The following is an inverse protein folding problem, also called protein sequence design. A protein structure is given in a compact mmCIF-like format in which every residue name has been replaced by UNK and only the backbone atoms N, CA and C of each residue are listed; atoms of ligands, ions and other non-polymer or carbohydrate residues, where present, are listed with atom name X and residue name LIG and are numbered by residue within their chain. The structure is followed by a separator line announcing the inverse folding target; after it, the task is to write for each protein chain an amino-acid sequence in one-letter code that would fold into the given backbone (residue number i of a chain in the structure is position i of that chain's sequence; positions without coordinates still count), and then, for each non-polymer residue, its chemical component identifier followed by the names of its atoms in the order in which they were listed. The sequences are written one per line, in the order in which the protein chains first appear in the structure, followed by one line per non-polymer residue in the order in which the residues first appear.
data_IF_629792638526
#
_entry.id   IF_629792638526
#
_cell.length_a   1.000
_cell.length_b   1.000
_cell.length_c   1.000
_cell.angle_alpha   90.00
_cell.angle_beta   90.00
_cell.angle_gamma   90.00
#
_symmetry.space_group_name_H-M   'P 1'
#
loop_
_entity.id
_entity.type
_entity.pdbx_description
1 polymer ?
#
# COMPACT_ATOMS: atom_id res chain seq x y z
N UNK A 1 10.62 13.35 32.60
CA UNK A 1 9.85 13.85 31.28
C UNK A 1 10.56 12.62 30.32
N UNK A 2 9.85 11.81 29.44
CA UNK A 2 10.77 11.04 28.70
C UNK A 2 10.42 11.74 27.65
N UNK A 3 11.72 11.86 27.14
CA UNK A 3 11.83 12.82 25.77
C UNK A 3 11.09 12.10 24.88
N UNK A 4 9.78 12.91 24.45
CA UNK A 4 8.81 12.54 23.38
C UNK A 4 8.99 12.84 21.88
N UNK A 5 10.24 13.27 21.77
CA UNK A 5 11.14 13.51 20.64
C UNK A 5 12.02 12.70 19.46
N UNK A 6 12.20 11.02 20.64
CA UNK A 6 12.95 10.55 19.85
C UNK A 6 12.51 9.54 18.47
N UNK A 7 13.02 9.68 17.14
CA UNK A 7 12.65 9.12 15.88
C UNK A 7 12.71 7.34 16.73
N UNK A 8 12.00 6.48 16.16
CA UNK A 8 11.84 5.21 15.97
C UNK A 8 13.17 4.80 15.29
N UNK A 9 13.29 4.96 13.81
CA UNK A 9 14.22 4.25 12.89
C UNK A 9 15.15 5.69 12.53
N UNK A 10 16.29 5.28 13.13
CA UNK A 10 17.42 6.46 12.79
C UNK A 10 18.01 6.12 11.48
N UNK A 11 19.25 7.03 10.94
CA UNK A 11 19.96 6.55 9.65
C UNK A 11 21.51 5.96 10.69
N UNK A 12 22.40 5.15 9.85
CA UNK A 12 23.41 4.76 10.35
C UNK A 12 24.35 5.63 11.08
N UNK A 13 24.43 7.38 11.46
CA UNK A 13 25.03 7.77 12.11
C UNK A 13 23.95 8.25 13.50
N UNK A 14 22.71 7.89 13.24
CA UNK A 14 21.48 8.01 14.94
C UNK A 14 21.27 9.07 15.16
N UNK A 15 21.69 10.24 14.03
CA UNK A 15 21.58 11.62 13.79
C UNK A 15 20.18 12.42 13.23
N UNK A 16 19.42 11.40 12.29
CA UNK A 16 18.31 12.06 11.51
C UNK A 16 17.49 10.59 11.47
N UNK A 17 15.83 10.59 10.78
CA UNK A 17 14.95 9.75 10.68
C UNK A 17 15.60 8.95 9.45
N UNK A 18 15.38 7.89 9.06
CA UNK A 18 15.43 7.14 7.75
C UNK A 18 14.63 8.03 6.84
N UNK A 19 15.26 8.31 5.34
CA UNK A 19 14.48 9.03 4.19
C UNK A 19 13.50 7.83 3.68
N UNK A 20 12.73 8.32 3.13
CA UNK A 20 11.50 7.45 2.45
C UNK A 20 12.83 6.73 1.02
N UNK A 21 13.24 7.62 0.35
CA UNK A 21 14.31 6.47 -0.79
C UNK A 21 15.10 5.73 0.18
N UNK A 22 15.63 5.90 0.94
CA UNK A 22 16.27 4.88 1.49
C UNK A 22 16.07 3.47 1.23
N UNK A 23 14.38 3.86 2.19
CA UNK A 23 13.52 2.61 2.15
C UNK A 23 13.29 1.77 0.75
N UNK A 24 12.85 2.67 0.11
CA UNK A 24 12.79 2.36 -1.65
C UNK A 24 14.12 1.20 -2.03
N UNK A 25 14.99 2.16 -2.00
CA UNK A 25 16.41 1.63 -2.12
C UNK A 25 16.52 0.07 -1.54
N UNK A 26 16.55 0.00 -0.23
CA UNK A 26 16.70 -1.13 0.17
C UNK A 26 15.24 -2.54 0.28
N UNK A 27 14.20 -1.45 -0.17
CA UNK A 27 13.68 -3.10 -0.88
C UNK A 27 13.64 -3.53 -1.96
N UNK A 28 14.19 -2.63 -2.74
CA UNK A 28 14.53 -2.92 -4.24
C UNK A 28 15.77 -3.63 -3.92
N UNK A 29 16.95 -3.68 -3.11
CA UNK A 29 17.76 -4.71 -2.81
C UNK A 29 17.08 -5.78 -2.46
N UNK A 30 16.18 -5.79 -1.52
CA UNK A 30 15.78 -7.07 -1.16
C UNK A 30 14.93 -8.08 -2.51
N UNK A 31 13.84 -7.55 -3.47
CA UNK A 31 13.90 -8.09 -4.42
C UNK A 31 14.52 -8.36 -5.39
N UNK A 32 16.06 -7.75 -5.81
CA UNK A 32 16.73 -8.20 -6.90
C UNK A 32 17.10 -9.77 -5.65
N UNK A 33 17.33 -9.47 -4.50
CA UNK A 33 18.22 -10.99 -3.88
C UNK A 33 17.61 -12.52 -3.66
N UNK A 34 16.41 -11.83 -3.38
CA UNK A 34 15.30 -12.62 -3.86
C UNK A 34 14.63 -13.47 -5.46
N UNK A 35 15.34 -12.78 -6.13
CA UNK A 35 14.66 -12.76 -7.60
C UNK A 35 13.17 -12.52 -7.81
N UNK A 36 12.87 -11.53 -6.86
CA UNK A 36 11.09 -11.43 -6.87
C UNK A 36 10.75 -10.56 -8.25
N UNK A 37 10.28 -10.66 -8.98
CA UNK A 37 9.85 -10.17 -10.55
C UNK A 37 8.53 -9.40 -9.71
N UNK A 38 8.18 -7.95 -10.14
CA UNK A 38 6.76 -7.30 -10.27
C UNK A 38 6.67 -6.76 -11.47
N UNK A 39 5.68 -6.50 -11.86
CA UNK A 39 5.50 -5.32 -12.84
C UNK A 39 4.96 -3.88 -12.00
N UNK A 40 6.03 -3.40 -12.61
CA UNK A 40 5.69 -1.89 -11.97
C UNK A 40 7.25 -1.69 -10.91
N UNK A 41 7.24 -0.24 -10.20
CA UNK A 41 7.90 0.26 -9.37
C UNK A 41 8.06 -0.82 -8.15
N UNK A 42 9.07 -0.85 -7.31
CA UNK A 42 9.16 -1.77 -6.35
C UNK A 42 9.40 -0.10 -5.07
N UNK A 43 8.18 -0.03 -4.01
CA UNK A 43 8.32 0.99 -3.01
C UNK A 43 7.55 0.64 -1.82
N UNK A 44 8.24 1.38 -0.81
CA UNK A 44 6.59 1.28 0.09
C UNK A 44 5.45 1.29 -0.23
N UNK A 45 4.99 1.94 -0.94
CA UNK A 45 3.13 1.80 -1.61
C UNK A 45 2.60 0.50 -1.65
N UNK A 46 3.61 -0.42 -2.11
CA UNK A 46 3.64 -1.49 -3.23
C UNK A 46 2.94 -2.28 -1.96
N UNK A 47 3.58 -2.77 -0.54
CA UNK A 47 3.50 -3.29 1.18
C UNK A 47 2.48 -2.56 1.14
N UNK A 48 1.74 -1.40 0.49
CA UNK A 48 0.27 -0.73 1.52
C UNK A 48 -0.89 -1.48 0.72
N UNK A 49 -0.48 -1.42 -0.61
CA UNK A 49 -1.59 -1.54 -1.39
C UNK A 49 -1.59 -3.40 -1.23
N UNK A 50 -0.30 -4.18 -1.04
CA UNK A 50 -0.31 -5.71 -1.07
C UNK A 50 -1.40 -5.75 0.37
N UNK A 51 -0.90 -5.00 1.58
CA UNK A 51 -1.79 -4.77 3.02
C UNK A 51 -3.51 -4.49 2.36
N UNK A 52 -3.77 -3.57 1.69
CA UNK A 52 -4.98 -3.51 1.73
C UNK A 52 -5.93 -4.27 0.89
N UNK A 53 -5.23 -4.62 0.01
CA UNK A 53 -5.65 -5.95 -1.54
C UNK A 53 -5.90 -7.31 -0.66
N UNK A 54 -4.95 -7.78 0.73
CA UNK A 54 -5.04 -8.79 1.39
C UNK A 54 -6.76 -8.44 2.31
N UNK A 55 -6.29 -7.93 2.98
CA UNK A 55 -7.59 -7.33 3.88
C UNK A 55 -9.07 -7.53 3.14
N UNK A 56 -9.03 -6.95 1.96
CA UNK A 56 -10.26 -7.38 0.90
C UNK A 56 -10.63 -8.28 0.74
N UNK A 57 -9.31 -9.27 0.13
CA UNK A 57 -9.83 -10.69 -0.02
C UNK A 57 -10.27 -11.24 0.95
N UNK A 58 -9.53 -11.10 2.11
CA UNK A 58 -10.24 -12.19 3.28
C UNK A 58 -11.72 -11.84 3.77
N UNK A 59 -12.02 -10.25 3.69
CA UNK A 59 -13.31 -9.46 4.07
C UNK A 59 -14.53 -9.65 2.63
N UNK A 60 -14.22 -10.75 1.57
CA UNK A 60 -15.33 -10.85 0.88
C UNK A 60 -15.50 -9.14 -0.31
N UNK A 61 -14.72 -8.60 -0.06
CA UNK A 61 -14.90 -7.53 -1.07
C UNK A 61 -15.40 -6.54 0.18
N UNK A 62 -15.99 -6.61 1.23
CA UNK A 62 -17.02 -5.78 1.58
C UNK A 62 -16.86 -4.26 1.67
N UNK A 63 -17.94 -4.03 1.61
CA UNK A 63 -17.90 -2.00 1.67
C UNK A 63 -17.54 -1.71 3.13
N UNK A 64 -17.29 -2.53 3.97
CA UNK A 64 -17.14 -2.45 5.74
C UNK A 64 -16.05 -2.18 5.52
N UNK A 65 -14.97 -3.44 5.12
CA UNK A 65 -13.82 -3.10 4.67
C UNK A 65 -13.44 -2.56 4.11
N UNK A 66 -13.59 -1.70 3.28
CA UNK A 66 -13.00 -0.59 2.08
C UNK A 66 -13.55 0.69 2.79
N UNK A 67 -14.50 1.10 3.83
CA UNK A 67 -14.43 1.94 4.46
C UNK A 67 -13.34 2.16 5.83
N UNK A 68 -12.90 0.92 6.33
CA UNK A 68 -12.26 1.02 7.41
C UNK A 68 -10.45 0.74 6.58
N UNK A 69 -10.18 0.25 5.66
CA UNK A 69 -8.76 0.89 5.13
C UNK A 69 -8.74 2.31 4.46
N UNK A 70 -10.24 2.98 4.14
CA UNK A 70 -10.22 4.50 4.15
C UNK A 70 -9.50 5.19 5.25
N UNK A 71 -9.68 4.67 6.42
CA UNK A 71 -9.35 5.14 7.91
C UNK A 71 -8.08 4.91 8.08
N UNK A 72 -7.36 3.81 7.78
CA UNK A 72 -6.26 2.97 8.17
C UNK A 72 -5.23 3.50 7.24
N UNK A 73 -5.85 4.07 6.02
CA UNK A 73 -4.50 4.79 5.18
C UNK A 73 -5.16 6.41 4.94
N UNK A 74 -5.47 7.02 5.82
CA UNK A 74 -5.85 8.25 6.55
C UNK A 74 -6.36 9.02 4.83
N UNK A 75 -6.92 8.26 4.02
CA UNK A 75 -7.60 8.65 2.16
C UNK A 75 -8.54 9.81 2.68
N UNK A 76 -9.02 10.72 1.91
CA UNK A 76 -10.12 11.34 2.68
C UNK A 76 -11.53 10.87 1.74
N UNK A 77 -11.71 10.00 1.26
CA UNK A 77 -13.03 9.34 0.73
C UNK A 77 -12.73 8.16 0.02
N UNK A 78 -13.49 6.76 0.07
CA UNK A 78 -13.96 5.69 -0.39
C UNK A 78 -13.49 5.35 -2.16
N UNK A 79 -13.44 6.78 -2.54
CA UNK A 79 -12.94 6.59 -3.70
C UNK A 79 -11.66 6.27 -3.86
N UNK A 80 -10.86 7.61 -3.17
CA UNK A 80 -9.32 7.59 -3.32
C UNK A 80 -9.11 6.14 -2.95
N UNK A 81 -9.79 5.49 -1.76
CA UNK A 81 -9.05 3.94 -1.59
C UNK A 81 -9.26 2.94 -2.71
N UNK A 82 -10.36 3.12 -3.34
CA UNK A 82 -11.05 2.15 -4.50
C UNK A 82 -9.23 2.43 -5.27
N UNK A 83 -9.53 3.46 -6.09
CA UNK A 83 -8.20 4.03 -7.06
C UNK A 83 -7.03 3.28 -6.61
N UNK A 84 -6.60 3.57 -5.23
CA UNK A 84 -5.35 2.83 -4.58
C UNK A 84 -5.05 1.61 -4.82
N UNK A 85 -6.07 0.90 -4.68
CA UNK A 85 -6.57 -0.46 -4.56
C UNK A 85 -6.81 -1.18 -5.67
N UNK A 86 -7.03 -0.33 -7.31
CA UNK A 86 -7.58 -0.99 -8.44
C UNK A 86 -8.90 -1.34 -8.54
N UNK A 87 -9.87 -1.11 -7.10
CA UNK A 87 -11.22 -1.72 -7.53
C UNK A 87 -11.71 -1.13 -8.61
N UNK A 88 -11.46 0.11 -8.96
CA UNK A 88 -12.06 0.77 -10.00
C UNK A 88 -12.29 0.59 -11.30
N UNK A 89 -10.97 0.11 -11.75
CA UNK A 89 -10.71 -0.50 -12.92
C UNK A 89 -10.94 -1.94 -12.78
N UNK A 90 -11.47 -2.63 -12.52
CA UNK A 90 -12.15 -4.15 -11.83
C UNK A 90 -13.74 -3.89 -12.08
N UNK A 91 -13.88 -3.15 -11.43
CA UNK A 91 -15.24 -2.57 -11.27
C UNK A 91 -15.73 -2.21 -12.83
N UNK A 92 -15.29 -1.83 -13.60
CA UNK A 92 -15.43 -1.37 -15.11
C UNK A 92 -15.04 -2.11 -15.96
N UNK A 93 -14.16 -3.17 -15.76
CA UNK A 93 -14.17 -4.48 -16.42
C UNK A 93 -15.48 -5.55 -16.40
N UNK A 94 -15.44 -5.53 -15.22
CA UNK A 94 -17.06 -6.70 -15.03
C UNK A 94 -18.23 -5.82 -15.35
N UNK A 95 -18.37 -4.33 -15.54
CA UNK A 95 -19.19 -3.86 -16.34
C UNK A 95 -19.63 -4.22 -17.86
N UNK A 96 -18.36 -4.10 -18.74
CA UNK A 96 -18.32 -4.48 -19.66
C UNK A 96 -18.17 -5.90 -20.25
N UNK A 97 -17.86 -6.79 -19.47
CA UNK A 97 -18.15 -8.18 -19.60
C UNK A 97 -19.60 -8.29 -19.14
N UNK A 98 -20.29 -7.68 -18.44
CA UNK A 98 -21.81 -7.78 -18.49
C UNK A 98 -22.28 -7.58 -19.57
N UNK A 99 -21.96 -6.66 -20.07
CA UNK A 99 -22.97 -6.28 -21.47
C UNK A 99 -22.62 -7.04 -22.83
N UNK A 100 -21.59 -7.87 -22.56
CA UNK A 100 -21.05 -8.90 -23.71
C UNK A 100 -22.07 -10.04 -23.38
N UNK A 101 -22.94 -9.89 -23.12
CA UNK A 101 -24.31 -11.13 -23.57
C UNK A 101 -24.43 -11.38 -25.05
#
# INVERSE_FOLDING_TARGET
MTESSQYIFLNKYGTKPIDQSYVNVKLKEIFKKYDITIEGNISSHLFRKTLGNRVLKLNNYSSKSIVLLMELFSHSSVSTTKHYLGLRESEIMDIYDSLRL
#
